data_IF_572539808423
#
_entry.id   IF_572539808423
#
_cell.length_a   1.000
_cell.length_b   1.000
_cell.length_c   1.000
_cell.angle_alpha   90.00
_cell.angle_beta   90.00
_cell.angle_gamma   90.00
#
_symmetry.space_group_name_H-M   'P 1'
#
loop_
_entity.id
_entity.type
_entity.pdbx_description
1 polymer ?
#
# COMPACT_ATOMS: atom_id res chain seq x y z
N UNK A 1 -18.84 24.17 12.47
CA UNK A 1 -17.85 24.75 11.60
C UNK A 1 -17.24 24.12 10.55
N UNK A 2 -17.12 24.31 9.05
CA UNK A 2 -16.14 23.93 8.46
C UNK A 2 -15.03 24.24 8.52
N UNK A 3 -13.46 23.29 8.72
CA UNK A 3 -12.17 23.90 8.62
C UNK A 3 -12.03 24.11 7.85
N UNK A 4 -11.03 24.81 7.31
CA UNK A 4 -10.15 25.17 5.69
C UNK A 4 -8.94 25.10 5.98
N UNK A 5 -8.08 24.58 4.84
CA UNK A 5 -6.26 24.47 4.87
C UNK A 5 -6.54 25.62 3.88
N UNK A 6 -4.91 25.52 3.95
CA UNK A 6 -4.37 25.43 2.81
C UNK A 6 -4.25 24.62 1.48
N UNK A 7 -3.07 23.61 1.90
CA UNK A 7 -3.33 22.18 1.59
C UNK A 7 -3.68 21.20 3.05
N UNK A 8 -4.16 20.46 1.94
CA UNK A 8 -4.63 18.84 2.92
C UNK A 8 -4.27 17.88 2.48
N UNK A 9 -2.95 16.90 3.23
CA UNK A 9 -2.60 16.07 2.36
C UNK A 9 -3.01 14.47 3.33
N UNK A 10 -3.36 13.52 1.98
CA UNK A 10 -4.14 12.06 2.86
C UNK A 10 -3.17 11.28 2.44
N UNK A 11 -2.92 10.60 3.99
CA UNK A 11 -1.32 9.73 3.88
C UNK A 11 -0.16 10.36 5.10
N UNK A 12 -0.09 9.75 5.79
CA UNK A 12 0.90 9.83 6.86
C UNK A 12 2.37 9.04 6.96
N UNK A 13 2.61 8.33 5.86
CA UNK A 13 3.75 7.95 4.56
C UNK A 13 4.89 8.80 4.40
N UNK A 14 6.18 8.43 3.89
CA UNK A 14 6.88 9.24 3.48
C UNK A 14 6.62 10.48 2.26
N UNK A 15 5.89 9.86 1.64
CA UNK A 15 5.55 11.04 0.39
C UNK A 15 4.40 12.28 1.60
N UNK A 16 3.35 11.71 1.87
CA UNK A 16 2.31 12.81 3.03
C UNK A 16 3.36 13.33 4.09
N UNK A 17 4.42 12.87 4.67
CA UNK A 17 5.22 13.72 5.94
C UNK A 17 6.31 14.82 4.94
N UNK A 18 7.04 14.24 3.79
CA UNK A 18 7.67 15.02 3.35
C UNK A 18 6.67 16.64 2.52
N UNK A 19 5.68 15.80 2.14
CA UNK A 19 4.72 16.67 1.11
C UNK A 19 3.90 17.87 2.44
N UNK A 20 3.48 17.48 3.66
CA UNK A 20 3.16 18.36 4.78
C UNK A 20 4.50 19.56 5.12
N UNK A 21 5.69 18.69 5.45
CA UNK A 21 6.91 19.31 6.14
C UNK A 21 7.40 20.36 4.57
N UNK A 22 7.35 20.16 3.18
CA UNK A 22 7.42 21.17 2.22
C UNK A 22 6.64 22.42 2.59
N UNK A 23 5.46 22.03 2.38
CA UNK A 23 3.79 22.91 2.69
C UNK A 23 4.13 23.99 3.99
N UNK A 24 4.18 23.43 5.23
CA UNK A 24 4.05 23.88 6.10
C UNK A 24 5.51 24.96 6.02
N UNK A 25 6.56 24.52 6.13
CA UNK A 25 7.67 25.37 5.84
C UNK A 25 7.81 26.19 4.96
N UNK A 26 7.07 26.23 4.00
CA UNK A 26 6.55 27.30 3.00
C UNK A 26 5.62 28.54 3.67
N UNK A 27 4.63 28.12 4.59
CA UNK A 27 4.09 29.27 5.12
C UNK A 27 2.49 28.35 5.05
N UNK A 28 2.46 27.50 4.31
CA UNK A 28 0.62 27.54 4.15
C UNK A 28 0.35 26.63 5.24
N UNK A 29 -1.03 26.79 5.47
CA UNK A 29 -2.07 25.60 6.73
C UNK A 29 -1.74 24.82 5.95
N UNK A 30 -1.56 23.33 7.11
CA UNK A 30 -1.47 22.13 6.38
C UNK A 30 -2.21 21.31 7.16
N UNK A 31 -3.41 20.56 7.11
CA UNK A 31 -3.78 19.32 7.20
C UNK A 31 -3.38 18.40 7.19
N UNK A 32 -3.29 17.40 7.68
CA UNK A 32 -2.59 15.99 7.03
C UNK A 32 -3.12 15.02 8.02
N UNK A 33 -3.98 13.96 7.29
CA UNK A 33 -5.28 13.03 7.64
C UNK A 33 -4.39 11.82 7.18
N UNK A 34 -4.20 10.73 8.08
CA UNK A 34 -4.01 9.17 8.18
C UNK A 34 -4.85 8.70 9.00
N UNK A 35 -5.37 7.39 8.62
CA UNK A 35 -6.23 6.18 8.81
C UNK A 35 -5.65 5.62 9.93
N UNK A 36 -4.26 5.76 10.01
CA UNK A 36 -3.03 4.75 11.10
C UNK A 36 -2.90 5.62 12.13
N UNK A 37 -3.59 5.12 13.51
CA UNK A 37 -3.00 5.62 15.01
C UNK A 37 -1.81 6.51 14.68
N UNK A 38 -0.75 6.14 14.24
CA UNK A 38 0.25 6.68 14.05
C UNK A 38 1.00 6.98 12.82
N UNK A 39 1.67 8.30 12.62
CA UNK A 39 2.58 8.82 11.20
C UNK A 39 3.88 8.05 11.11
N UNK A 40 3.90 7.19 10.26
CA UNK A 40 5.23 6.83 9.53
C UNK A 40 5.01 5.75 8.33
N UNK A 41 3.40 5.37 8.06
CA UNK A 41 2.67 4.49 6.84
C UNK A 41 3.63 3.03 6.73
N UNK A 42 3.40 2.74 6.45
CA UNK A 42 4.04 0.99 6.26
C UNK A 42 5.26 1.09 6.64
N UNK A 43 6.54 1.77 6.02
CA UNK A 43 7.73 1.57 6.02
C UNK A 43 8.50 2.01 7.34
N UNK A 44 7.82 3.20 8.36
CA UNK A 44 8.18 3.60 9.61
C UNK A 44 6.91 2.86 10.38
N UNK A 45 6.19 2.48 10.19
CA UNK A 45 5.26 1.77 11.09
C UNK A 45 5.71 1.52 12.19
N UNK A 46 5.08 1.99 13.46
CA UNK A 46 5.41 1.47 14.96
C UNK A 46 4.43 0.82 15.72
N UNK A 47 5.08 0.25 16.81
CA UNK A 47 4.30 -0.63 17.35
C UNK A 47 4.99 -0.35 18.96
N UNK A 48 4.25 -0.77 20.11
CA UNK A 48 4.63 -1.07 21.26
C UNK A 48 6.38 -1.16 21.75
N UNK A 49 6.45 -2.43 20.90
CA UNK A 49 7.94 -3.09 20.91
C UNK A 49 8.80 -2.11 19.28
N UNK A 50 8.44 -0.95 18.69
CA UNK A 50 8.91 -0.75 17.61
C UNK A 50 9.44 0.43 17.83
N UNK A 51 10.11 1.18 18.09
CA UNK A 51 10.42 2.91 18.56
C UNK A 51 10.10 3.70 17.10
N UNK A 52 9.83 4.58 17.22
CA UNK A 52 9.89 5.54 16.06
C UNK A 52 11.72 5.41 15.52
N UNK A 53 12.11 5.14 13.95
CA UNK A 53 13.18 5.29 13.56
C UNK A 53 13.80 7.03 13.45
N UNK A 54 15.30 7.14 13.69
CA UNK A 54 15.78 8.14 14.14
C UNK A 54 15.10 8.99 12.23
N UNK A 55 15.27 8.61 11.24
CA UNK A 55 14.94 9.59 10.34
C UNK A 55 12.93 9.76 10.40
N UNK A 56 11.93 9.24 11.43
CA UNK A 56 10.91 9.46 11.25
C UNK A 56 10.92 10.69 12.32
N UNK A 57 11.69 10.13 13.84
CA UNK A 57 11.40 11.09 14.76
C UNK A 57 11.84 12.97 14.23
N UNK A 58 12.92 12.83 13.55
CA UNK A 58 13.44 13.88 12.63
C UNK A 58 12.38 14.64 12.30
N UNK A 59 11.66 13.68 11.39
CA UNK A 59 10.67 14.44 10.13
C UNK A 59 9.52 14.85 11.30
N UNK A 60 8.99 14.31 11.99
CA UNK A 60 8.37 14.41 12.83
C UNK A 60 8.52 15.97 13.74
N UNK A 61 9.57 15.80 14.32
CA UNK A 61 9.85 16.75 15.10
C UNK A 61 9.83 17.90 14.68
N UNK A 62 10.25 18.45 13.13
CA UNK A 62 10.21 19.31 12.32
C UNK A 62 9.03 19.87 11.84
N UNK A 63 7.95 18.64 12.15
CA UNK A 63 6.46 19.02 11.56
C UNK A 63 6.07 19.77 13.15
N UNK A 64 6.48 18.39 13.92
CA UNK A 64 5.86 19.39 15.31
C UNK A 64 6.40 21.07 15.63
N UNK A 65 7.12 21.74 14.68
CA UNK A 65 7.85 22.73 15.75
C UNK A 65 6.58 23.69 14.36
N UNK A 66 5.97 23.37 13.59
CA UNK A 66 5.03 24.58 12.21
C UNK A 66 4.03 24.43 13.50
N UNK A 67 3.74 26.32 13.55
CA UNK A 67 2.44 25.92 14.04
C UNK A 67 1.27 26.02 13.06
N UNK A 68 1.37 26.01 11.79
CA UNK A 68 0.43 25.76 11.25
C UNK A 68 0.61 24.76 10.26
N UNK A 69 0.51 23.40 11.06
CA UNK A 69 0.21 22.46 11.08
C UNK A 69 -0.31 21.71 12.00
N UNK A 70 -1.35 20.80 11.43
CA UNK A 70 -2.34 20.42 11.94
C UNK A 70 -2.13 18.21 11.79
N UNK A 71 -2.12 17.80 12.59
CA UNK A 71 -2.12 15.75 12.55
C UNK A 71 -3.62 15.26 12.78
N UNK A 72 -4.11 14.34 12.27
CA UNK A 72 -5.29 13.68 12.14
C UNK A 72 -5.24 12.17 11.97
N UNK A 73 -4.70 12.13 13.30
CA UNK A 73 -3.93 10.03 12.89
C UNK A 73 -5.85 9.60 13.27
N UNK A 74 -6.28 8.25 12.74
CA UNK A 74 -7.26 7.53 13.20
C UNK A 74 -8.48 7.77 12.38
N UNK A 75 -8.08 9.16 11.38
CA UNK A 75 -9.16 9.61 10.32
C UNK A 75 -8.98 9.48 9.27
N UNK A 76 -10.37 9.03 8.46
CA UNK A 76 -10.11 8.15 7.14
C UNK A 76 -11.31 9.31 6.39
N UNK A 77 -11.23 9.47 5.19
CA UNK A 77 -11.74 10.05 4.25
C UNK A 77 -13.15 9.03 3.91
N UNK A 78 -14.31 9.38 4.06
CA UNK A 78 -15.07 8.67 3.82
C UNK A 78 -16.05 9.31 2.92
N UNK A 79 -16.03 10.44 2.35
CA UNK A 79 -16.10 11.10 0.80
C UNK A 79 -15.34 12.45 0.00
N UNK A 80 -15.58 12.72 -0.62
CA UNK A 80 -15.51 13.76 -1.44
C UNK A 80 -16.28 14.85 -0.85
N UNK A 81 -16.63 15.95 -1.25
CA UNK A 81 -17.84 16.71 -0.90
C UNK A 81 -17.19 17.49 -2.24
N UNK A 82 -18.64 18.72 -2.67
CA UNK A 82 -18.47 19.67 -3.52
C UNK A 82 -17.08 21.11 -3.06
N UNK A 83 -17.15 21.51 -4.15
CA UNK A 83 -15.99 23.21 -3.56
C UNK A 83 -14.78 22.30 -3.16
N UNK A 84 -14.00 21.41 -3.22
CA UNK A 84 -13.13 20.83 -2.61
C UNK A 84 -12.79 20.82 -1.41
N UNK A 85 -13.87 19.97 -0.99
CA UNK A 85 -14.23 19.78 0.22
C UNK A 85 -14.11 17.90 0.34
N UNK A 86 -13.49 17.32 1.74
CA UNK A 86 -14.02 16.35 2.43
C UNK A 86 -14.63 15.97 3.46
N UNK A 87 -15.36 15.04 3.57
CA UNK A 87 -15.88 14.58 4.60
C UNK A 87 -14.78 13.46 5.32
N UNK A 88 -14.87 13.46 6.27
CA UNK A 88 -13.77 12.57 6.96
C UNK A 88 -14.92 11.98 8.55
N UNK A 89 -13.81 11.07 9.20
CA UNK A 89 -14.71 10.37 9.99
C UNK A 89 -13.06 9.90 11.35
N UNK A 90 -13.46 9.79 12.36
CA UNK A 90 -12.56 9.60 13.28
C UNK A 90 -13.36 9.56 14.72
N UNK A 91 -12.62 8.01 15.59
CA UNK A 91 -13.03 7.55 16.44
C UNK A 91 -13.43 8.99 17.59
N UNK A 92 -12.19 9.47 17.68
CA UNK A 92 -12.58 11.16 18.41
C UNK A 92 -13.13 12.22 18.34
N UNK A 93 -13.55 12.37 16.95
CA UNK A 93 -14.40 13.99 16.50
C UNK A 93 -15.52 13.30 15.69
N UNK A 94 -16.14 12.02 15.38
CA UNK A 94 -16.80 11.86 14.98
C UNK A 94 -16.33 11.93 13.30
N UNK A 95 -17.62 12.45 12.59
CA UNK A 95 -18.06 13.15 11.53
C UNK A 95 -17.56 14.85 11.21
N UNK A 96 -16.73 15.08 10.19
CA UNK A 96 -16.13 16.43 10.44
C UNK A 96 -16.07 16.38 8.47
N UNK A 97 -16.84 17.58 8.14
CA UNK A 97 -16.18 18.26 7.15
C UNK A 97 -15.52 19.27 6.68
N UNK A 98 -14.43 19.47 6.10
CA UNK A 98 -13.25 20.46 5.97
C UNK A 98 -13.25 20.66 4.29
N UNK A 99 -12.71 21.81 4.27
CA UNK A 99 -12.39 22.72 2.85
C UNK A 99 -10.83 22.83 2.43
N UNK A 100 -10.65 22.72 1.23
CA UNK A 100 -9.22 22.63 0.80
C UNK A 100 -9.01 24.06 -0.04
N UNK A 101 -8.13 24.55 -0.39
CA UNK A 101 -7.14 25.03 -1.67
C UNK A 101 -6.37 24.01 -2.88
N UNK A 102 -5.89 23.57 -1.76
CA UNK A 102 -5.18 22.14 -2.58
C UNK A 102 -4.93 21.07 -2.07
N UNK A 103 -5.35 19.85 -2.84
CA UNK A 103 -4.73 18.31 -2.00
C UNK A 103 -3.65 17.16 -2.20
N UNK A 104 -3.24 17.33 -1.75
CA UNK A 104 -1.90 16.21 -2.16
C UNK A 104 -2.28 14.62 -1.76
N UNK A 105 -2.33 13.99 -2.49
CA UNK A 105 -2.79 12.65 -2.35
C UNK A 105 -1.57 11.47 -2.16
N UNK A 106 -1.11 11.20 -1.22
CA UNK A 106 -0.28 10.44 -0.59
C UNK A 106 -0.68 9.00 -0.15
N UNK A 107 -1.36 8.44 -0.30
CA UNK A 107 -2.75 7.04 -0.15
C UNK A 107 -1.73 5.75 -0.35
N UNK A 108 -0.77 6.23 -0.75
CA UNK A 108 0.70 5.02 -1.29
C UNK A 108 -0.13 3.55 -1.63
N UNK A 109 0.37 2.44 -1.24
CA UNK A 109 -0.29 1.06 -2.11
C UNK A 109 -0.48 0.15 -1.16
N UNK A 110 -1.52 -1.06 -1.46
CA UNK A 110 -1.75 -2.26 -0.77
C UNK A 110 -1.04 -3.25 -1.57
N UNK A 111 -1.27 -4.04 -0.66
CA UNK A 111 -0.09 -5.55 -0.90
C UNK A 111 -1.07 -6.38 -2.22
N UNK A 112 -1.26 -7.28 -3.41
CA UNK A 112 -1.48 -7.65 -4.14
C UNK A 112 -1.88 -8.80 -3.78
N UNK A 113 -3.14 -9.36 -3.15
CA UNK A 113 -2.93 -10.81 -2.78
C UNK A 113 -4.25 -11.88 -3.80
N UNK A 114 -3.42 -12.74 -4.30
CA UNK A 114 -3.49 -13.72 -5.30
C UNK A 114 -4.00 -15.01 -4.35
N UNK A 115 -5.68 -15.55 -4.62
CA UNK A 115 -6.24 -16.45 -3.76
C UNK A 115 -5.42 -17.96 -4.50
N UNK A 116 -5.11 -18.93 -3.45
CA UNK A 116 -4.96 -20.09 -3.59
C UNK A 116 -5.84 -20.92 -2.68
N UNK A 117 -5.66 -22.30 -2.85
CA UNK A 117 -6.51 -23.26 -2.09
C UNK A 117 -6.44 -23.40 -0.57
N UNK A 118 -7.07 -23.05 0.33
CA UNK A 118 -6.84 -22.53 2.06
C UNK A 118 -6.20 -20.98 2.29
N UNK A 119 -6.43 -20.10 1.24
CA UNK A 119 -5.89 -18.73 1.75
C UNK A 119 -6.24 -17.87 2.80
N UNK A 120 -7.27 -18.68 2.94
CA UNK A 120 -8.59 -17.77 4.07
C UNK A 120 -7.93 -18.47 5.41
N UNK A 121 -7.58 -18.99 5.92
CA UNK A 121 -7.16 -19.92 6.98
C UNK A 121 -6.77 -19.30 7.73
N UNK A 122 -7.00 -19.57 8.99
CA UNK A 122 -6.06 -18.73 9.98
C UNK A 122 -4.80 -18.78 10.16
N UNK A 123 -4.01 -17.93 10.38
CA UNK A 123 -2.38 -18.20 10.32
C UNK A 123 -1.91 -18.26 8.82
N UNK A 124 -2.87 -17.76 7.62
CA UNK A 124 -2.16 -17.16 6.00
C UNK A 124 -2.45 -15.51 5.91
N UNK A 125 -1.68 -15.01 5.77
CA UNK A 125 -1.84 -13.82 5.84
C UNK A 125 -1.20 -13.19 4.30
N UNK A 126 -0.90 -11.48 4.11
CA UNK A 126 -0.40 -10.99 2.82
C UNK A 126 1.51 -10.83 3.91
N UNK A 127 2.24 -10.82 2.74
CA UNK A 127 3.78 -10.69 3.13
C UNK A 127 3.70 -9.08 4.30
N UNK A 128 2.92 -7.96 3.28
CA UNK A 128 3.18 -6.99 4.26
C UNK A 128 2.52 -6.95 5.27
N UNK A 129 1.41 -7.68 5.70
CA UNK A 129 0.25 -8.05 6.27
C UNK A 129 1.15 -8.35 7.90
N UNK A 130 2.38 -9.88 7.61
CA UNK A 130 2.43 -10.37 8.87
C UNK A 130 3.73 -9.17 9.19
N UNK A 131 4.46 -8.28 8.62
CA UNK A 131 5.20 -7.33 8.98
C UNK A 131 4.49 -6.66 9.96
N UNK A 132 3.15 -5.83 9.50
CA UNK A 132 2.46 -5.14 10.45
C UNK A 132 1.94 -5.69 11.40
N UNK A 133 1.64 -6.99 11.26
CA UNK A 133 1.07 -7.40 12.74
C UNK A 133 2.56 -7.69 13.50
N UNK A 134 3.37 -8.29 13.20
CA UNK A 134 4.57 -8.61 14.24
C UNK A 134 5.09 -7.01 14.56
N UNK A 135 5.06 -5.74 14.01
CA UNK A 135 5.61 -4.20 14.09
C UNK A 135 4.25 -4.05 15.30
N UNK A 136 3.06 -4.33 15.28
CA UNK A 136 1.90 -4.31 16.10
C UNK A 136 1.91 -4.71 17.05
N UNK A 137 2.97 -5.73 17.25
CA UNK A 137 2.89 -6.70 18.71
C UNK A 137 2.32 -7.77 18.68
N UNK A 138 2.15 -8.66 17.42
CA UNK A 138 1.72 -9.75 17.49
C UNK A 138 3.10 -11.18 17.53
N UNK A 139 2.95 -12.11 18.73
CA UNK A 139 4.38 -12.55 18.95
C UNK A 139 3.99 -13.94 17.60
N UNK A 140 5.55 -13.56 17.53
CA UNK A 140 5.71 -15.17 16.55
C UNK A 140 6.83 -15.75 16.90
N UNK A 141 7.35 -15.13 18.09
CA UNK A 141 8.38 -16.17 18.78
C UNK A 141 8.31 -18.02 18.39
N UNK A 142 9.05 -18.54 17.88
CA UNK A 142 9.51 -20.06 17.89
C UNK A 142 8.09 -20.63 16.30
N UNK A 143 7.59 -19.60 16.02
CA UNK A 143 6.43 -19.84 15.19
C UNK A 143 7.21 -20.53 13.56
N UNK A 144 6.92 -21.47 12.77
CA UNK A 144 7.13 -21.88 11.77
C UNK A 144 6.93 -21.18 10.55
N UNK A 145 7.11 -20.26 10.00
CA UNK A 145 6.63 -19.25 9.05
C UNK A 145 7.20 -19.80 7.47
N UNK A 146 6.27 -19.86 6.68
CA UNK A 146 6.50 -19.30 5.38
C UNK A 146 6.32 -18.55 4.78
N UNK A 147 7.12 -17.66 3.80
CA UNK A 147 7.36 -16.53 3.36
C UNK A 147 7.37 -16.49 1.83
N UNK A 148 6.20 -16.08 1.13
CA UNK A 148 5.50 -16.69 -0.39
C UNK A 148 5.05 -15.55 -1.48
N UNK A 149 5.61 -15.51 -2.30
CA UNK A 149 4.77 -14.31 -3.27
C UNK A 149 6.21 -13.85 -4.13
N UNK A 150 5.97 -12.64 -4.34
CA UNK A 150 7.10 -11.50 -5.23
C UNK A 150 7.76 -10.86 -4.83
N UNK A 151 8.83 -10.16 -4.69
CA UNK A 151 9.57 -8.97 -4.62
C UNK A 151 10.12 -8.88 -3.56
N UNK A 152 10.86 -7.55 -3.06
CA UNK A 152 11.65 -7.45 -2.01
C UNK A 152 10.95 -7.22 -0.79
N UNK A 153 9.81 -7.20 -0.59
CA UNK A 153 8.77 -7.07 0.42
C UNK A 153 8.65 -8.73 1.29
N UNK A 154 9.37 -9.87 0.45
CA UNK A 154 9.36 -10.52 0.98
C UNK A 154 10.90 -10.48 1.85
N UNK A 155 11.52 -10.28 1.53
CA UNK A 155 12.76 -9.82 2.44
C UNK A 155 12.34 -8.90 3.49
N UNK A 156 11.84 -7.66 3.61
CA UNK A 156 11.13 -6.98 4.47
C UNK A 156 10.84 -7.80 5.74
N UNK A 157 9.80 -8.63 5.07
CA UNK A 157 8.84 -9.52 6.30
C UNK A 157 9.64 -10.61 6.68
N UNK A 158 10.60 -11.23 6.26
CA UNK A 158 11.54 -12.01 6.28
C UNK A 158 12.39 -11.72 8.11
N UNK A 159 13.16 -10.33 7.41
CA UNK A 159 14.00 -9.39 8.44
C UNK A 159 13.15 -9.51 9.81
N UNK A 160 12.18 -8.86 9.42
CA UNK A 160 10.79 -8.43 10.57
C UNK A 160 10.43 -9.97 11.80
N UNK A 161 10.45 -11.01 10.64
CA UNK A 161 10.33 -12.43 11.05
C UNK A 161 11.06 -13.00 12.12
N UNK A 162 12.21 -12.76 11.38
CA UNK A 162 13.34 -13.58 12.14
C UNK A 162 13.97 -12.63 13.66
N UNK A 163 13.84 -11.10 13.17
CA UNK A 163 14.52 -10.37 14.35
C UNK A 163 12.98 -10.26 16.16
N UNK A 164 12.10 -10.59 15.47
CA UNK A 164 10.95 -10.98 16.53
C UNK A 164 10.94 -12.84 16.87
N UNK A 165 12.06 -13.24 16.44
CA UNK A 165 12.24 -14.80 16.93
C UNK A 165 11.52 -15.78 16.46
N UNK A 166 10.87 -15.68 14.89
CA UNK A 166 10.23 -16.89 14.09
C UNK A 166 11.18 -17.41 13.22
N UNK A 167 10.83 -18.77 13.46
CA UNK A 167 11.32 -19.70 12.66
C UNK A 167 11.41 -19.29 11.42
N UNK A 168 11.50 -18.81 10.43
CA UNK A 168 10.95 -19.01 8.73
C UNK A 168 11.74 -20.05 8.17
N UNK A 169 10.90 -21.22 7.85
CA UNK A 169 11.42 -22.30 7.08
C UNK A 169 11.59 -22.37 5.42
N UNK A 170 10.99 -21.09 5.18
CA UNK A 170 11.38 -21.16 3.33
C UNK A 170 10.80 -19.69 2.95
N UNK A 171 11.42 -19.29 2.33
CA UNK A 171 11.24 -17.87 0.89
C UNK A 171 11.41 -18.64 0.11
N UNK A 172 9.54 -18.17 -0.58
CA UNK A 172 9.24 -18.92 -1.74
C UNK A 172 9.01 -17.78 -3.05
N UNK A 173 10.13 -17.61 -3.96
CA UNK A 173 9.96 -16.21 -4.60
C UNK A 173 9.27 -17.19 -5.75
N UNK A 174 8.16 -16.30 -6.68
CA UNK A 174 7.42 -17.06 -7.80
C UNK A 174 8.85 -16.30 -9.03
N UNK A 175 9.40 -15.71 -9.02
CA UNK A 175 10.29 -15.22 -10.01
C UNK A 175 11.57 -15.96 -10.00
N UNK A 176 12.00 -16.16 -11.62
CA UNK A 176 13.00 -17.29 -11.34
C UNK A 176 14.66 -17.14 -10.88
N UNK A 177 15.44 -18.22 -11.12
CA UNK A 177 16.78 -17.78 -10.38
C UNK A 177 17.23 -16.72 -11.34
N UNK A 178 17.34 -16.68 -12.55
CA UNK A 178 17.77 -15.91 -13.57
C UNK A 178 17.69 -14.16 -13.02
N UNK A 179 15.98 -14.15 -13.34
CA UNK A 179 14.98 -12.85 -12.49
C UNK A 179 15.86 -12.18 -11.29
N UNK A 180 16.09 -13.44 -10.43
CA UNK A 180 16.24 -12.70 -8.94
C UNK A 180 18.02 -11.90 -9.38
N UNK A 181 18.88 -13.21 -10.00
CA UNK A 181 20.18 -12.73 -9.65
C UNK A 181 20.27 -11.59 -10.95
N UNK A 182 19.85 -11.27 -12.11
CA UNK A 182 19.89 -10.15 -12.75
C UNK A 182 19.29 -9.02 -11.70
N UNK A 183 18.30 -8.84 -11.23
CA UNK A 183 17.82 -7.60 -9.82
C UNK A 183 19.23 -7.71 -9.08
N UNK A 184 19.88 -8.50 -8.64
CA UNK A 184 20.46 -8.69 -7.45
C UNK A 184 22.27 -8.27 -8.18
N UNK A 185 21.99 -8.24 -10.11
CA UNK A 185 23.55 -7.21 -10.04
C UNK A 185 23.37 -5.96 -9.98
N UNK A 186 21.91 -5.90 -10.61
CA UNK A 186 21.00 -4.38 -10.87
C UNK A 186 21.23 -3.70 -9.54
N UNK A 187 21.61 -3.69 -7.97
CA UNK A 187 21.55 -3.34 -6.90
C UNK A 187 23.27 -2.88 -7.21
N UNK A 188 24.33 -3.42 -7.96
CA UNK A 188 25.67 -2.84 -7.74
C UNK A 188 25.68 -1.32 -8.30
N UNK A 189 24.58 -0.72 -8.46
CA UNK A 189 24.53 0.69 -9.53
C UNK A 189 23.96 1.38 -8.21
N UNK A 190 23.50 0.62 -6.64
CA UNK A 190 22.91 1.28 -5.72
C UNK A 190 23.56 1.02 -4.33
N UNK A 191 24.68 1.28 -4.11
CA UNK A 191 25.42 0.62 -3.00
C UNK A 191 24.82 0.85 -1.67
N UNK A 192 23.67 1.84 -0.87
CA UNK A 192 22.63 1.56 -0.13
C UNK A 192 21.82 0.27 -0.14
N UNK A 193 21.11 0.17 -1.19
CA UNK A 193 20.26 -0.95 -1.55
C UNK A 193 21.12 -2.40 -1.67
N UNK A 194 22.31 -2.25 -2.08
CA UNK A 194 23.37 -3.40 -1.89
C UNK A 194 23.27 -3.79 -0.39
N UNK A 195 23.81 -2.63 0.38
CA UNK A 195 24.12 -2.90 1.81
C UNK A 195 22.73 -3.43 2.72
N UNK A 196 21.54 -2.87 1.95
CA UNK A 196 20.70 -3.25 3.07
C UNK A 196 20.25 -4.87 2.75
N UNK A 197 20.18 -5.39 1.31
CA UNK A 197 20.46 -6.73 1.24
C UNK A 197 21.00 -6.89 1.24
N UNK A 198 22.27 -7.43 1.40
CA UNK A 198 23.63 -7.86 2.29
C UNK A 198 23.10 -8.45 4.11
N UNK A 199 22.70 -6.66 4.55
CA UNK A 199 21.90 -6.57 5.81
C UNK A 199 20.67 -7.55 5.79
N UNK A 200 19.59 -8.00 5.17
CA UNK A 200 18.72 -8.43 4.97
C UNK A 200 18.70 -10.17 4.61
N UNK A 201 19.78 -10.47 4.41
CA UNK A 201 20.49 -11.47 3.82
C UNK A 201 21.79 -12.43 4.78
N UNK A 202 22.18 -11.53 5.80
CA UNK A 202 22.65 -12.10 6.94
C UNK A 202 22.01 -13.13 7.89
N UNK A 203 22.52 -14.27 8.12
CA UNK A 203 21.57 -15.64 8.61
C UNK A 203 21.41 -16.30 7.54
N UNK A 204 21.03 -16.17 6.28
CA UNK A 204 20.59 -17.00 5.18
C UNK A 204 21.19 -18.45 5.04
N UNK A 205 22.02 -18.44 5.41
CA UNK A 205 22.82 -20.23 6.21
C UNK A 205 21.71 -21.25 6.58
N UNK A 206 21.47 -22.05 6.01
CA UNK A 206 20.49 -22.86 6.51
C UNK A 206 18.82 -22.52 5.92
N UNK A 207 18.95 -21.27 5.18
CA UNK A 207 16.88 -20.65 4.52
C UNK A 207 16.89 -21.55 3.67
N UNK A 208 16.21 -22.03 3.19
CA UNK A 208 15.79 -22.13 2.10
C UNK A 208 14.65 -21.32 0.86
N UNK A 209 15.87 -20.69 0.20
CA UNK A 209 15.00 -19.55 -0.78
C UNK A 209 14.92 -20.08 -1.67
N UNK A 210 13.70 -20.40 -2.66
CA UNK A 210 13.38 -20.84 -3.78
C UNK A 210 12.69 -19.90 -4.67
N UNK A 211 13.56 -19.94 -5.78
CA UNK A 211 12.87 -19.03 -6.94
C UNK A 211 12.39 -20.05 -7.70
N UNK A 212 11.38 -19.75 -8.98
CA UNK A 212 10.42 -20.03 -9.81
C UNK A 212 9.60 -21.08 -8.89
N UNK A 213 8.73 -20.71 -7.92
CA UNK A 213 8.49 -21.55 -6.91
C UNK A 213 7.03 -20.25 -6.91
N UNK A 214 5.75 -21.61 -6.18
CA UNK A 214 4.74 -20.84 -5.87
C UNK A 214 3.86 -21.35 -4.56
N UNK A 215 3.47 -21.02 -3.79
CA UNK A 215 2.53 -21.59 -2.75
C UNK A 215 1.06 -22.00 -3.71
N UNK A 216 0.88 -23.62 -4.00
CA UNK A 216 -0.06 -23.96 -4.58
C UNK A 216 -1.20 -24.63 -3.60
N UNK A 217 -0.78 -24.64 -1.53
CA UNK A 217 -2.11 -24.59 -1.09
C UNK A 217 -1.73 -24.33 0.10
N UNK A 218 -2.62 -23.99 1.05
CA UNK A 218 -2.33 -24.26 2.43
C UNK A 218 -3.65 -25.16 2.96
N UNK A 219 -3.02 -26.18 4.33
CA UNK A 219 -3.89 -27.18 4.39
C UNK A 219 -4.02 -26.85 6.15
N UNK A 220 -4.89 -27.18 6.66
CA UNK A 220 -5.54 -27.29 8.48
C UNK A 220 -6.67 -27.45 8.71
N UNK A 221 -7.21 -27.57 9.31
CA UNK A 221 -8.19 -27.83 10.28
C UNK A 221 -8.83 -26.78 10.82
N UNK A 222 -8.60 -26.13 11.53
CA UNK A 222 -8.79 -24.58 12.10
C UNK A 222 -7.64 -23.67 11.93
N UNK A 223 -6.60 -23.50 11.52
CA UNK A 223 -5.52 -22.84 10.95
C UNK A 223 -4.77 -23.40 10.37
N UNK A 224 -4.04 -22.72 9.56
CA UNK A 224 -2.84 -23.58 8.54
C UNK A 224 -1.83 -24.48 9.61
N UNK A 225 -1.34 -25.48 9.10
CA UNK A 225 -0.52 -26.52 9.97
C UNK A 225 0.75 -26.95 8.85
N UNK A 226 0.12 -26.91 7.35
CA UNK A 226 1.12 -27.50 6.37
C UNK A 226 0.83 -26.59 5.15
N UNK A 227 1.96 -26.24 4.41
CA UNK A 227 1.91 -25.45 2.73
C UNK A 227 2.66 -26.60 2.15
N UNK A 228 1.90 -26.30 0.78
CA UNK A 228 2.38 -26.94 -0.33
C UNK A 228 2.72 -26.20 -1.14
N UNK A 229 4.41 -26.27 -1.75
CA UNK A 229 4.78 -25.52 -2.35
C UNK A 229 4.74 -26.02 -3.83
N UNK A 230 4.90 -25.40 -5.06
CA UNK A 230 4.55 -25.79 -6.46
C UNK A 230 6.18 -25.56 -6.92
N UNK A 231 7.06 -26.47 -7.76
CA UNK A 231 8.24 -26.06 -7.81
C UNK A 231 8.74 -26.57 -9.40
N UNK A 232 8.46 -26.27 -10.49
CA UNK A 232 8.03 -26.37 -11.37
C UNK A 232 6.85 -27.79 -11.70
N UNK A 233 7.30 -29.01 -12.15
CA UNK A 233 6.50 -30.13 -11.99
C UNK A 233 6.19 -30.82 -10.08
N UNK A 234 7.07 -30.40 -9.72
CA UNK A 234 7.44 -31.05 -8.25
C UNK A 234 6.73 -30.70 -7.06
N UNK A 235 6.01 -31.25 -6.51
CA UNK A 235 5.09 -30.17 -5.35
C UNK A 235 5.73 -30.49 -3.88
N UNK A 236 6.02 -30.06 -3.22
CA UNK A 236 7.04 -30.16 -1.38
C UNK A 236 5.71 -29.40 -0.52
N UNK A 237 5.34 -30.48 0.09
CA UNK A 237 4.66 -29.90 1.44
C UNK A 237 5.70 -29.72 3.07
N UNK A 238 5.54 -28.62 2.93
CA UNK A 238 6.15 -27.86 4.27
C UNK A 238 5.22 -28.12 6.11
N UNK A 239 5.50 -27.98 6.93
CA UNK A 239 5.01 -28.12 8.16
C UNK A 239 5.10 -26.66 8.33
N UNK A 240 3.99 -26.28 8.47
CA UNK A 240 4.21 -24.53 9.12
C UNK A 240 2.82 -24.06 9.65
N UNK A 241 3.34 -22.82 11.33
CA UNK A 241 2.56 -21.76 12.26
C UNK A 241 1.98 -21.15 11.21
N UNK A 242 1.86 -20.26 10.44
CA UNK A 242 2.00 -19.45 9.20
C UNK A 242 2.55 -19.44 7.81
N UNK A 243 1.61 -18.62 7.17
CA UNK A 243 1.84 -18.43 5.72
C UNK A 243 1.87 -17.06 5.29
N UNK A 244 2.41 -16.16 5.31
CA UNK A 244 2.94 -14.98 4.22
C UNK A 244 2.78 -14.60 3.11
N UNK A 245 1.68 -14.23 2.22
CA UNK A 245 1.74 -14.79 0.65
C UNK A 245 1.29 -13.04 0.04
N UNK A 246 2.34 -12.61 -0.86
CA UNK A 246 2.53 -11.55 -1.29
C UNK A 246 2.29 -11.16 -2.74
N UNK A 247 2.00 -10.85 -3.93
CA UNK A 247 2.82 -10.62 -4.94
C UNK A 247 2.50 -9.42 -5.73
N UNK A 248 3.75 -8.26 -4.95
CA UNK A 248 3.85 -6.86 -5.40
C UNK A 248 2.67 -6.09 -4.85
N UNK A 249 2.60 -4.91 -5.40
CA UNK A 249 1.77 -3.74 -4.38
C UNK A 249 1.09 -3.13 -5.41
N UNK A 250 -0.23 -2.73 -5.38
CA UNK A 250 -1.43 -1.92 -5.96
C UNK A 250 -0.89 -0.80 -5.30
N UNK A 251 -0.94 0.26 -6.70
CA UNK A 251 -1.35 1.88 -5.62
C UNK A 251 -2.76 1.92 -5.59
N UNK A 252 -2.78 3.36 -4.11
CA UNK A 252 -4.53 3.71 -3.48
C UNK A 252 -5.10 4.45 -4.44
N UNK A 253 -5.51 4.12 -5.39
CA UNK A 253 -6.25 5.33 -6.39
C UNK A 253 -7.63 5.28 -5.78
N UNK A 254 -8.29 4.95 -4.98
CA UNK A 254 -9.72 5.12 -4.96
C UNK A 254 -10.26 6.57 -4.58
N UNK A 255 -9.22 7.85 -3.79
CA UNK A 255 -9.66 8.86 -3.80
C UNK A 255 -10.08 9.75 -5.30
N UNK A 256 -8.44 9.58 -5.68
CA UNK A 256 -7.82 9.99 -7.24
C UNK A 256 -9.06 9.34 -8.11
N UNK A 257 -9.58 8.31 -8.42
CA UNK A 257 -10.61 7.83 -9.31
C UNK A 257 -11.80 8.48 -8.84
N UNK A 258 -12.42 8.38 -7.35
CA UNK A 258 -13.74 9.32 -7.37
C UNK A 258 -13.86 10.69 -6.97
N UNK A 259 -12.53 11.38 -7.43
CA UNK A 259 -12.41 12.56 -7.72
C UNK A 259 -12.29 13.20 -9.14
N UNK A 260 -12.23 12.02 -9.86
CA UNK A 260 -11.85 11.78 -11.56
C UNK A 260 -10.67 11.94 -12.03
N UNK A 261 -9.36 11.84 -11.29
CA UNK A 261 -7.93 11.86 -11.52
C UNK A 261 -7.83 10.83 -12.67
N UNK A 262 -7.30 10.94 -13.83
CA UNK A 262 -6.49 10.25 -14.94
C UNK A 262 -5.88 8.89 -14.25
N UNK A 263 -6.01 8.00 -14.67
CA UNK A 263 -5.10 6.82 -13.97
C UNK A 263 -4.76 5.85 -15.41
N UNK A 264 -3.60 5.52 -15.14
CA UNK A 264 -3.14 5.05 -16.50
C UNK A 264 -3.21 3.00 -16.27
N UNK A 265 -2.98 2.31 -17.07
CA UNK A 265 -3.32 0.87 -17.35
C UNK A 265 -2.32 0.09 -16.07
N UNK A 266 -1.22 0.88 -15.40
CA UNK A 266 -0.59 0.25 -14.61
C UNK A 266 -1.40 0.09 -13.25
N UNK A 267 -2.60 0.83 -13.24
CA UNK A 267 -3.29 1.59 -12.13
C UNK A 267 -3.17 2.68 -10.96
N UNK A 268 -2.17 3.54 -11.75
CA UNK A 268 -1.52 4.53 -11.01
C UNK A 268 -1.83 5.44 -11.70
N UNK A 269 -2.16 6.52 -10.71
CA UNK A 269 -2.56 8.43 -10.76
C UNK A 269 -1.40 8.75 -11.62
N UNK A 270 -1.91 9.42 -12.68
CA UNK A 270 -0.84 10.45 -14.13
C UNK A 270 -0.91 11.75 -13.28
N UNK A 271 0.63 11.72 -13.51
CA UNK A 271 1.07 13.14 -13.05
C UNK A 271 1.72 13.74 -13.53
N UNK A 272 2.57 14.96 -13.90
CA UNK A 272 3.40 15.63 -14.52
C UNK A 272 5.08 15.96 -13.29
N UNK A 273 5.61 16.38 -13.85
CA UNK A 273 7.25 16.58 -13.37
C UNK A 273 7.09 17.52 -12.15
N UNK A 274 5.72 18.43 -11.89
CA UNK A 274 5.53 18.99 -10.46
C UNK A 274 4.54 17.76 -9.79
N UNK A 275 4.40 16.66 -9.91
CA UNK A 275 3.33 15.94 -9.03
C UNK A 275 1.92 16.67 -9.11
N UNK A 276 1.86 16.93 -10.34
CA UNK A 276 0.36 17.30 -10.46
C UNK A 276 -0.48 16.32 -11.17
N UNK A 277 -1.63 16.35 -11.13
CA UNK A 277 -2.48 15.06 -11.44
C UNK A 277 -3.26 15.80 -12.47
N UNK A 278 -4.09 15.53 -13.38
CA UNK A 278 -4.96 15.77 -14.46
C UNK A 278 -5.96 16.77 -13.88
N UNK A 279 -6.09 17.11 -12.62
CA UNK A 279 -7.75 17.87 -12.03
C UNK A 279 -6.18 19.13 -11.48
N UNK A 280 -7.07 20.29 -11.96
CA UNK A 280 -6.63 21.65 -11.15
C UNK A 280 -6.12 21.24 -9.64
N UNK A 281 -5.05 21.89 -8.85
CA UNK A 281 -5.03 22.05 -7.52
C UNK A 281 -5.13 20.43 -7.12
N UNK A 282 -5.21 19.47 -7.52
CA UNK A 282 -4.85 18.11 -6.96
C UNK A 282 -3.14 17.73 -7.03
N UNK A 283 -2.66 16.90 -6.59
CA UNK A 283 -1.43 16.39 -6.57
C UNK A 283 -1.39 15.45 -6.49
N UNK A 284 -0.51 14.73 -6.43
CA UNK A 284 -0.07 12.99 -5.94
C UNK A 284 1.19 12.80 -6.31
N UNK A 285 1.57 11.73 -5.16
CA UNK A 285 3.00 11.32 -4.27
C UNK A 285 3.08 10.16 -3.68
N UNK A 286 4.26 9.80 -4.13
CA UNK A 286 4.34 8.31 -3.31
C UNK A 286 3.80 6.96 -4.35
N UNK A 287 3.44 6.02 -3.37
CA UNK A 287 3.05 4.64 -4.22
C UNK A 287 2.17 4.47 -5.20
N UNK A 288 1.10 5.25 -4.72
CA UNK A 288 -0.21 5.85 -5.59
C UNK A 288 0.14 6.49 -7.02
N UNK A 289 1.34 6.72 -7.07
CA UNK A 289 2.25 7.69 -8.53
C UNK A 289 2.81 5.97 -9.17
N UNK A 290 3.17 5.45 -8.54
CA UNK A 290 3.78 4.40 -9.43
C UNK A 290 4.95 3.78 -7.56
N UNK A 291 5.51 1.91 -7.73
CA UNK A 291 5.87 1.39 -6.83
C UNK A 291 7.46 1.65 -6.71
N UNK A 292 8.02 2.83 -5.96
CA UNK A 292 9.02 3.10 -6.10
C UNK A 292 9.97 2.54 -4.82
N UNK A 293 9.40 2.62 -3.69
CA UNK A 293 10.13 2.63 -2.20
C UNK A 293 10.02 4.09 -1.34
N UNK A 294 10.65 3.85 -0.51
CA UNK A 294 10.93 5.32 0.71
C UNK A 294 11.52 6.63 -0.28
N UNK A 295 12.22 6.47 -0.43
CA UNK A 295 13.27 7.25 -1.01
C UNK A 295 13.05 7.97 -2.36
N UNK A 296 12.05 7.28 -3.22
CA UNK A 296 11.24 7.78 -4.19
C UNK A 296 9.75 8.97 -3.55
N UNK A 297 9.05 7.70 -2.53
CA UNK A 297 8.30 8.52 -1.91
C UNK A 297 8.45 10.07 -1.44
N UNK A 298 9.64 9.96 -0.18
CA UNK A 298 9.85 11.25 -0.03
C UNK A 298 10.64 11.65 -0.76
N UNK A 299 11.05 12.16 -1.65
CA UNK A 299 11.41 12.99 -2.91
C UNK A 299 10.09 13.10 -3.78
N UNK A 300 8.96 12.49 -4.18
CA UNK A 300 7.78 12.83 -4.44
C UNK A 300 6.90 13.81 -3.96
N UNK A 301 6.77 13.81 -2.48
CA UNK A 301 6.55 13.90 -1.77
C UNK A 301 6.65 16.06 -1.32
N UNK A 302 8.05 15.47 -1.31
CA UNK A 302 8.27 17.05 -0.82
C UNK A 302 8.47 17.80 -2.35
N UNK A 303 8.66 17.46 -3.34
CA UNK A 303 8.09 18.49 -5.16
C UNK A 303 6.65 18.56 -4.84
N UNK A 304 5.82 17.26 -4.53
CA UNK A 304 4.41 18.22 -4.49
C UNK A 304 3.86 19.06 -3.37
N UNK A 305 4.88 19.31 -2.16
CA UNK A 305 4.89 20.36 -1.16
C UNK A 305 5.34 21.51 -1.31
N UNK A 306 6.35 21.73 -2.20
CA UNK A 306 7.01 23.02 -2.84
C UNK A 306 6.05 23.42 -3.82
N UNK A 307 6.08 22.74 -5.00
CA UNK A 307 4.80 23.17 -5.58
C UNK A 307 3.21 23.58 -5.79
N UNK A 308 2.85 22.41 -4.33
CA UNK A 308 1.09 22.79 -3.93
C UNK A 308 1.72 23.70 -3.15
N UNK A 309 2.04 24.41 -2.66
CA UNK A 309 2.80 25.43 -1.43
C UNK A 309 2.89 26.54 -2.56
N UNK A 310 3.40 27.25 -4.02
CA UNK A 310 4.38 27.82 -4.80
C UNK A 310 5.46 27.99 -4.66
N UNK A 311 6.31 27.51 -3.02
CA UNK A 311 7.72 27.44 -3.38
C UNK A 311 8.59 27.18 -4.39
N UNK A 312 7.87 26.40 -5.41
CA UNK A 312 9.04 25.83 -6.07
C UNK A 312 9.80 26.92 -7.09
N UNK A 313 9.14 28.06 -7.26
CA UNK A 313 9.61 29.53 -7.78
C UNK A 313 10.87 29.87 -6.86
N UNK A 314 10.96 29.75 -5.47
CA UNK A 314 11.66 30.21 -4.75
C UNK A 314 12.86 29.40 -4.44
N UNK A 315 12.77 28.10 -4.60
CA UNK A 315 13.42 26.88 -4.43
C UNK A 315 13.70 25.98 -5.27
N UNK A 316 14.19 26.88 -6.41
CA UNK A 316 14.54 26.12 -7.70
C UNK A 316 15.72 24.71 -7.70
N UNK A 317 16.93 24.90 -7.14
CA UNK A 317 17.81 24.19 -6.87
C UNK A 317 17.93 22.98 -6.00
N UNK A 318 16.79 23.25 -5.25
CA UNK A 318 16.16 22.05 -4.21
C UNK A 318 15.06 20.88 -4.90
N UNK A 319 14.44 22.03 -5.73
CA UNK A 319 13.33 21.68 -6.64
C UNK A 319 14.02 20.40 -7.78
N UNK A 320 15.28 20.86 -8.20
CA UNK A 320 16.01 20.09 -9.32
C UNK A 320 16.67 19.23 -8.69
N UNK A 321 17.20 18.66 -7.63
CA UNK A 321 17.85 18.26 -6.61
C UNK A 321 16.62 16.72 -6.37
N UNK A 322 15.96 17.35 -6.17
CA UNK A 322 14.81 16.13 -5.71
C UNK A 322 13.96 15.75 -7.20
N UNK A 323 14.13 16.74 -8.29
CA UNK A 323 13.31 16.04 -9.52
C UNK A 323 14.69 14.86 -10.08
N UNK A 324 16.28 15.05 -9.86
CA UNK A 324 16.91 14.10 -10.47
C UNK A 324 16.74 12.87 -9.12
N UNK A 325 16.73 13.07 -7.94
CA UNK A 325 16.17 11.98 -7.17
C UNK A 325 15.40 10.83 -7.72
N UNK A 326 14.34 11.55 -7.82
CA UNK A 326 13.23 10.68 -8.15
C UNK A 326 13.27 10.05 -9.73
N UNK A 327 14.33 11.22 -10.83
CA UNK A 327 14.35 9.95 -11.83
C UNK A 327 15.43 8.80 -11.60
N UNK A 328 15.99 8.77 -10.60
CA UNK A 328 17.12 8.12 -10.38
C UNK A 328 16.27 6.76 -9.55
N UNK A 329 15.40 6.87 -8.76
CA UNK A 329 14.50 6.31 -7.86
C UNK A 329 13.47 5.50 -8.86
N UNK A 330 12.37 6.31 -9.49
CA UNK A 330 12.09 5.78 -10.73
C UNK A 330 12.57 4.72 -11.31
N UNK A 331 13.84 4.57 -11.99
CA UNK A 331 14.48 4.03 -12.36
C UNK A 331 15.04 2.62 -11.88
N UNK A 332 15.28 2.81 -10.38
CA UNK A 332 15.00 1.77 -9.92
C UNK A 332 13.74 0.94 -9.53
N UNK A 333 12.88 1.59 -9.28
CA UNK A 333 11.82 1.18 -9.14
C UNK A 333 10.76 -0.06 -10.33
N UNK A 334 11.28 0.63 -11.60
CA UNK A 334 10.99 0.30 -13.09
C UNK A 334 11.85 -1.55 -13.27
N UNK A 335 13.28 -1.51 -12.34
CA UNK A 335 13.92 -2.77 -12.47
C UNK A 335 13.22 -3.85 -11.18
N UNK A 336 12.72 -3.08 -10.31
CA UNK A 336 12.19 -4.05 -9.40
C UNK A 336 10.73 -4.70 -10.14
N UNK A 337 9.61 -3.55 -10.54
CA UNK A 337 9.01 -3.95 -11.52
C UNK A 337 8.87 -5.15 -12.36
N UNK A 338 10.12 -4.93 -13.55
CA UNK A 338 10.32 -5.88 -14.13
C UNK A 338 11.15 -7.15 -13.91
N UNK A 339 11.69 -7.40 -12.65
CA UNK A 339 12.17 -8.39 -12.74
C UNK A 339 11.70 -9.44 -11.20
N UNK A 340 10.10 -8.81 -10.71
CA UNK A 340 9.29 -9.28 -10.10
C UNK A 340 8.22 -9.40 -10.50
N UNK A 341 7.78 -9.02 -11.80
CA UNK A 341 6.86 -9.09 -12.69
C UNK A 341 5.87 -10.60 -12.67
N UNK A 342 4.38 -10.60 -12.60
CA UNK A 342 4.14 -11.96 -12.58
C UNK A 342 4.25 -12.98 -13.74
N UNK A 343 4.32 -14.08 -12.91
CA UNK A 343 4.39 -14.81 -13.96
C UNK A 343 3.40 -15.80 -14.21
N UNK A 344 2.97 -16.16 -15.23
CA UNK A 344 2.24 -17.25 -15.59
C UNK A 344 1.35 -17.68 -14.32
N UNK A 345 2.75 -19.07 -13.70
CA UNK A 345 2.17 -19.70 -12.46
C UNK A 345 0.61 -18.65 -11.58
N UNK A 346 1.56 -17.60 -11.43
CA UNK A 346 0.34 -16.35 -10.16
C UNK A 346 -0.51 -15.85 -11.09
N UNK A 347 -0.81 -15.75 -12.19
CA UNK A 347 -2.05 -15.19 -13.64
C UNK A 347 -2.60 -16.34 -13.18
N UNK A 348 -2.47 -18.05 -13.25
CA UNK A 348 -3.59 -18.82 -13.13
C UNK A 348 -4.53 -18.61 -12.33
N UNK A 349 -6.05 -18.67 -12.55
CA UNK A 349 -6.99 -18.67 -11.59
C UNK A 349 -6.75 -19.67 -10.52
N UNK A 350 -7.08 -20.46 -9.48
CA UNK A 350 -6.95 -21.38 -8.49
C UNK A 350 -8.09 -22.28 -9.07
N UNK A 351 -8.46 -23.46 -7.94
CA UNK A 351 -9.73 -24.30 -8.31
C UNK A 351 -10.65 -23.88 -7.76
N UNK A 352 -11.60 -23.70 -8.65
CA UNK A 352 -12.96 -23.58 -8.71
C UNK A 352 -13.44 -23.45 -7.34
N UNK A 353 -13.41 -24.71 -6.64
CA UNK A 353 -13.73 -24.36 -5.20
C UNK A 353 -13.13 -23.28 -3.95
N UNK A 354 -12.08 -22.45 -4.53
CA UNK A 354 -11.23 -21.12 -3.67
C UNK A 354 -12.14 -20.35 -4.06
N UNK A 355 -12.06 -19.73 -2.38
CA UNK A 355 -12.84 -18.27 -2.28
C UNK A 355 -12.03 -17.43 -2.93
N UNK A 356 -12.42 -16.48 -3.75
CA UNK A 356 -12.02 -15.36 -4.51
C UNK A 356 -12.35 -14.08 -3.25
N UNK A 357 -14.03 -14.06 -2.70
CA UNK A 357 -14.25 -12.88 -2.17
C UNK A 357 -14.57 -14.07 -0.76
N UNK A 358 -13.59 -13.57 0.16
CA UNK A 358 -13.23 -14.11 2.00
C UNK A 358 -14.55 -13.32 2.35
N UNK A 359 -15.19 -11.79 2.28
CA UNK A 359 -16.13 -11.14 2.97
C UNK A 359 -17.30 -11.72 2.65
N UNK A 360 -17.95 -12.43 1.77
CA UNK A 360 -19.17 -12.69 1.18
C UNK A 360 -19.26 -14.65 1.00
N UNK A 361 -18.01 -14.83 1.46
CA UNK A 361 -17.58 -16.62 0.90
C UNK A 361 -18.11 -16.75 -0.61
N UNK A 362 -17.87 -16.13 -1.34
CA UNK A 362 -17.64 -16.10 -2.56
C UNK A 362 -17.11 -17.03 -2.75
N UNK A 363 -16.47 -18.19 -3.98
CA UNK A 363 -15.49 -18.98 -4.97
C UNK A 363 -14.86 -18.22 -6.27
N UNK A 364 -13.95 -18.51 -6.97
CA UNK A 364 -13.67 -18.29 -7.85
C UNK A 364 -14.66 -19.49 -9.09
N UNK A 365 -15.28 -20.42 -8.86
CA UNK A 365 -16.25 -20.64 -9.84
C UNK A 365 -17.50 -20.54 -10.12
N UNK A 366 -18.09 -19.69 -9.09
CA UNK A 366 -19.39 -18.91 -8.90
C UNK A 366 -18.88 -17.68 -9.82
N UNK A 367 -17.96 -17.00 -9.56
CA UNK A 367 -17.50 -15.71 -10.17
C UNK A 367 -17.14 -15.72 -11.79
N UNK A 368 -16.39 -16.55 -12.20
CA UNK A 368 -15.81 -17.59 -13.46
C UNK A 368 -17.17 -17.39 -13.98
N UNK A 369 -18.40 -17.63 -13.80
CA UNK A 369 -19.76 -18.28 -14.67
C UNK A 369 -20.64 -16.30 -14.80
N UNK A 370 -20.10 -15.34 -14.23
CA UNK A 370 -20.39 -14.01 -14.67
C UNK A 370 -19.61 -13.83 -15.78
N UNK A 371 -20.52 -12.43 -16.85
CA UNK A 371 -19.61 -11.84 -17.72
C UNK A 371 -18.48 -10.83 -17.27
N UNK A 372 -18.91 -10.01 -16.18
CA UNK A 372 -17.63 -9.03 -15.54
C UNK A 372 -18.02 -8.78 -13.65
N UNK A 373 -17.06 -7.88 -13.52
CA UNK A 373 -17.11 -7.43 -12.10
C UNK A 373 -18.83 -6.96 -12.03
N UNK A 374 -19.66 -6.29 -12.54
CA UNK A 374 -20.58 -5.83 -12.39
C UNK A 374 -21.79 -6.84 -12.02
N UNK A 375 -21.61 -7.76 -13.15
CA UNK A 375 -22.37 -8.89 -13.23
C UNK A 375 -22.53 -10.21 -11.93
N UNK A 376 -20.57 -10.00 -11.43
CA UNK A 376 -20.34 -10.52 -10.53
C UNK A 376 -20.41 -10.25 -9.41
N UNK A 377 -21.04 -8.65 -8.98
CA UNK A 377 -21.02 -8.26 -7.52
C UNK A 377 -22.72 -8.21 -7.59
N UNK A 378 -23.73 -8.00 -8.91
CA UNK A 378 -25.04 -8.51 -8.76
C UNK A 378 -25.28 -9.98 -8.39
N UNK A 379 -24.96 -10.53 -9.05
CA UNK A 379 -25.12 -11.96 -8.90
C UNK A 379 -25.07 -13.08 -7.56
N UNK A 380 -23.77 -12.64 -7.16
CA UNK A 380 -22.79 -13.44 -6.24
C UNK A 380 -22.38 -12.45 -4.98
N UNK A 381 -22.74 -10.97 -4.70
CA UNK A 381 -22.24 -10.36 -3.60
C UNK A 381 -20.83 -9.57 -3.81
N UNK A 382 -20.04 -10.56 -4.53
CA UNK A 382 -18.68 -10.30 -4.29
C UNK A 382 -18.12 -9.39 -4.79
N UNK A 383 -17.32 -8.74 -3.40
CA UNK A 383 -16.53 -7.37 -3.52
C UNK A 383 -17.90 -6.63 -2.92
N UNK A 384 -18.79 -6.69 -2.27
CA UNK A 384 -20.05 -5.94 -1.47
C UNK A 384 -19.68 -5.81 -0.06
N UNK A 385 -18.40 -6.70 0.53
CA UNK A 385 -18.50 -7.00 2.18
C UNK A 385 -17.78 -5.45 2.43
N UNK A 386 -16.67 -5.60 3.69
CA UNK A 386 -16.26 -4.52 3.91
C UNK A 386 -15.07 -4.13 3.82
N UNK A 387 -14.54 -4.80 2.49
CA UNK A 387 -13.55 -4.34 2.07
C UNK A 387 -13.82 -4.12 0.84
N UNK A 388 -14.64 -3.65 0.29
CA UNK A 388 -15.15 -3.73 -0.90
C UNK A 388 -14.61 -2.95 -1.79
N UNK A 389 -14.57 -4.65 -2.21
CA UNK A 389 -14.10 -5.16 -3.64
C UNK A 389 -12.62 -5.34 -3.58
N UNK A 390 -11.62 -4.40 -2.45
CA UNK A 390 -10.08 -3.90 -2.91
C UNK A 390 -9.45 -5.17 -2.93
N UNK A 391 -9.76 -6.45 -2.12
CA UNK A 391 -9.04 -7.53 -2.62
C UNK A 391 -9.32 -8.59 -3.63
N UNK A 392 -10.60 -9.12 -3.91
CA UNK A 392 -10.91 -10.08 -4.40
C UNK A 392 -11.29 -9.29 -5.54
N UNK A 393 -11.33 -7.64 -5.83
CA UNK A 393 -12.32 -6.86 -7.27
C UNK A 393 -10.20 -7.28 -8.25
N UNK A 394 -9.15 -6.97 -7.32
CA UNK A 394 -7.91 -6.86 -7.67
C UNK A 394 -7.54 -8.45 -8.40
N UNK A 395 -7.90 -9.47 -7.71
CA UNK A 395 -7.50 -10.90 -7.78
C UNK A 395 -8.73 -11.03 -9.55
N UNK A 396 -9.98 -10.76 -9.07
CA UNK A 396 -10.73 -10.71 -10.85
C UNK A 396 -9.98 -9.40 -11.77
N UNK A 397 -9.58 -9.11 -11.61
CA UNK A 397 -8.94 -7.90 -12.63
C UNK A 397 -7.72 -8.98 -13.30
N UNK A 398 -6.73 -9.65 -12.47
CA UNK A 398 -5.63 -10.22 -13.01
C UNK A 398 -6.23 -11.47 -13.69
N UNK A 399 -6.97 -12.29 -12.88
CA UNK A 399 -7.47 -13.77 -13.12
C UNK A 399 -8.54 -14.25 -14.74
N UNK A 400 -9.16 -12.42 -14.75
CA UNK A 400 -10.08 -12.81 -15.71
C UNK A 400 -10.10 -11.72 -16.61
N UNK A 401 -9.44 -10.76 -16.39
CA UNK A 401 -9.01 -9.19 -17.32
C UNK A 401 -9.95 -8.26 -17.12
N UNK A 402 -10.68 -8.20 -16.35
CA UNK A 402 -11.97 -7.65 -15.70
C UNK A 402 -11.54 -5.90 -15.47
N UNK A 403 -11.89 -4.93 -15.35
CA UNK A 403 -11.73 -3.48 -15.21
C UNK A 403 -12.13 -3.46 -14.26
N UNK A 404 -11.62 -2.76 -13.18
CA UNK A 404 -11.31 -2.27 -11.64
C UNK A 404 -12.93 -1.47 -11.93
N UNK A 405 -13.88 -1.66 -10.94
CA UNK A 405 -15.55 -0.63 -10.88
C UNK A 405 -14.53 0.04 -10.23
N UNK A 406 -15.12 1.98 -10.82
CA UNK A 406 -15.12 2.71 -9.97
C UNK A 406 -15.41 2.99 -8.53
N UNK A 407 -15.16 3.41 -7.94
CA UNK A 407 -15.31 3.14 -6.33
C UNK A 407 -16.19 4.11 -5.78
N UNK A 408 -17.19 3.63 -5.04
CA UNK A 408 -18.29 4.91 -4.49
C UNK A 408 -18.40 5.18 -3.20
N UNK A 409 -18.53 6.57 -2.84
CA UNK A 409 -18.38 6.65 -1.13
C UNK A 409 -19.44 5.90 -0.97
N UNK A 410 -19.70 5.60 0.56
CA UNK A 410 -18.88 5.98 1.22
C UNK A 410 -17.81 5.02 0.98
N UNK A 411 -16.47 5.24 0.90
CA UNK A 411 -15.40 4.08 0.66
C UNK A 411 -14.47 3.66 2.26
N UNK A 412 -15.08 3.49 3.13
CA UNK A 412 -15.45 3.09 4.42
C UNK A 412 -16.79 3.26 4.97
N UNK A 413 -17.47 2.27 5.93
CA UNK A 413 -18.32 1.50 6.38
C UNK A 413 -18.24 3.08 7.59
N UNK A 414 -19.03 3.95 7.60
CA UNK A 414 -19.14 5.45 7.98
C UNK A 414 -20.31 5.47 9.19
N UNK A 415 -20.43 6.11 10.07
CA UNK A 415 -21.82 6.33 10.79
C UNK A 415 -22.20 7.43 10.47
N UNK A 416 -24.08 7.00 10.83
CA UNK A 416 -25.11 7.82 10.24
C UNK A 416 -24.91 8.99 10.51
N UNK A 417 -24.48 9.04 11.51
CA UNK A 417 -23.85 10.81 11.99
C UNK A 417 -23.19 11.90 11.48
N UNK A 418 -22.23 10.79 10.80
CA UNK A 418 -21.05 11.15 9.73
C UNK A 418 -21.66 11.69 8.54
N UNK A 419 -22.69 10.91 8.11
CA UNK A 419 -23.23 10.88 6.59
C UNK A 419 -24.39 12.33 6.77
N UNK A 420 -25.00 12.72 7.81
CA UNK A 420 -25.54 13.73 8.14
C UNK A 420 -24.93 15.02 8.10
N UNK A 421 -23.34 15.09 8.69
CA UNK A 421 -22.62 16.38 8.53
C UNK A 421 -22.36 16.51 7.25
N UNK A 422 -22.38 16.00 6.03
CA UNK A 422 -22.52 15.93 4.69
C UNK A 422 -23.07 16.93 4.46
N UNK A 423 -24.50 17.01 4.74
CA UNK A 423 -25.74 18.05 4.38
C UNK A 423 -25.79 19.32 4.71
N UNK A 424 -24.69 19.67 5.26
CA UNK A 424 -24.45 21.26 5.85
C UNK A 424 -23.41 21.65 4.92
N UNK A 425 -24.10 22.32 3.94
CA UNK A 425 -22.89 22.81 3.08
C UNK A 425 -21.61 23.62 3.72
N UNK A 426 -20.69 23.28 3.85
CA UNK A 426 -19.60 24.32 4.19
C UNK A 426 -19.56 25.48 3.84
N UNK A 427 -19.93 26.84 4.51
CA UNK A 427 -20.14 27.89 4.09
C UNK A 427 -18.56 28.16 3.60
N UNK A 428 -18.69 29.14 2.50
CA UNK A 428 -17.26 29.48 1.84
C UNK A 428 -17.49 30.73 2.44
N UNK A 429 -16.18 30.63 3.23
CA UNK A 429 -16.16 32.22 3.83
C UNK A 429 -15.95 33.08 2.60
N UNK A 430 -16.06 34.57 2.67
CA UNK A 430 -16.66 35.46 1.40
C UNK A 430 -15.21 35.79 1.16
#
# INVERSE_FOLDING_TARGET
MTQHFDIVVIGGGPAGLNAARAAAQAGATVAQIDDNPRAGGQVWRQGSAHPPQAALHALLAALQSQQNFTYWPSTRVIAPLGAQGLLLESAEHGGVAITYDRLILATGARERLLPFPGWTLPGVTGAGALQALIKGGMPVRDERIVIAGSGPLLMAALATAREAGARVVAVVEQASAAEVARFGVSLLREPAKLRQAISLTHGFAGLRYWTGSIVSEARGAQRVQQVTIRRGEREVTLDCDRVACGFGLLPNVTLAQALGCAINDAGEIVIDDGQRTSLERVYAAGECTGVGGAELAGAEGEIAGLVASGAASTQRAALAALVAQRARWRGFGARVAASFALGEAARTPPADATLLCRCEDVSVGEVRRCADWRDAKLQTRCGMGPCQGRICGAAASLYFGWPAAAPRPPFSPAQIGTLMSAAEPPTAAP
#
